data_IF_145278269957
#
_entry.id   IF_145278269957
#
_cell.length_a   1.000
_cell.length_b   1.000
_cell.length_c   1.000
_cell.angle_alpha   90.00
_cell.angle_beta   90.00
_cell.angle_gamma   90.00
#
_symmetry.space_group_name_H-M   'P 1'
#
loop_
_entity.id
_entity.type
_entity.pdbx_description
1 polymer ?
#
# COMPACT_ATOMS: atom_id res chain seq x y z
N UNK A 1 43.88 -15.35 -88.65
CA UNK A 1 44.83 -14.43 -89.45
C UNK A 1 45.42 -13.45 -88.61
N UNK A 2 46.50 -13.84 -88.20
CA UNK A 2 47.84 -13.65 -88.72
C UNK A 2 47.39 -11.96 -88.61
N UNK A 3 48.54 -10.80 -87.84
CA UNK A 3 49.97 -10.70 -88.79
C UNK A 3 50.75 -10.19 -87.19
N UNK A 4 51.43 -10.59 -86.52
CA UNK A 4 53.35 -10.30 -86.96
C UNK A 4 53.51 -9.37 -87.35
N UNK A 5 54.22 -8.37 -87.00
CA UNK A 5 55.55 -7.30 -86.90
C UNK A 5 55.89 -7.32 -85.97
N UNK A 6 57.22 -7.84 -85.28
CA UNK A 6 58.42 -8.30 -85.49
C UNK A 6 59.44 -6.30 -85.59
N UNK A 7 60.58 -6.64 -84.32
CA UNK A 7 62.03 -5.67 -84.63
C UNK A 7 61.64 -4.16 -84.11
N UNK A 8 62.46 -3.84 -83.35
CA UNK A 8 64.16 -3.04 -83.82
C UNK A 8 64.59 -3.39 -82.67
N UNK A 9 66.10 -3.69 -81.97
CA UNK A 9 66.84 -3.78 -81.23
C UNK A 9 67.91 -2.80 -81.36
N UNK A 10 68.22 -1.83 -80.62
CA UNK A 10 69.18 -0.70 -80.74
C UNK A 10 70.20 -1.01 -79.57
N UNK A 11 70.94 -0.98 -79.72
CA UNK A 11 71.93 -1.11 -77.99
C UNK A 11 72.85 0.18 -78.10
N UNK A 12 72.92 0.91 -76.97
CA UNK A 12 73.55 2.09 -77.19
C UNK A 12 74.37 1.71 -75.85
N UNK A 13 75.69 1.10 -75.68
CA UNK A 13 76.55 1.46 -74.76
C UNK A 13 76.79 2.73 -74.58
N UNK A 14 76.51 2.86 -72.92
CA UNK A 14 77.54 4.28 -72.69
C UNK A 14 77.73 4.05 -71.52
N UNK A 15 79.15 4.44 -71.22
CA UNK A 15 80.51 4.28 -70.15
C UNK A 15 79.54 4.16 -68.85
N UNK A 16 80.42 3.45 -67.78
CA UNK A 16 80.09 3.64 -66.39
C UNK A 16 80.91 4.91 -66.38
N UNK A 17 79.83 5.87 -65.15
CA UNK A 17 80.65 6.35 -64.16
C UNK A 17 79.63 5.51 -62.82
N UNK A 18 80.85 5.00 -61.94
CA UNK A 18 80.66 4.43 -60.41
C UNK A 18 80.23 5.90 -59.81
N UNK A 19 78.71 6.58 -59.74
CA UNK A 19 78.11 6.78 -57.93
C UNK A 19 77.39 5.52 -57.33
N UNK A 20 77.72 5.47 -56.32
CA UNK A 20 77.21 4.19 -55.26
C UNK A 20 75.63 4.98 -55.18
N UNK A 21 74.75 4.28 -55.83
CA UNK A 21 73.42 4.63 -55.27
C UNK A 21 72.75 4.72 -54.00
N UNK A 22 72.33 5.92 -53.47
CA UNK A 22 71.87 6.14 -52.57
C UNK A 22 70.97 4.70 -51.73
N UNK A 23 71.40 4.24 -50.41
CA UNK A 23 70.98 3.23 -49.95
C UNK A 23 69.53 3.04 -49.98
N UNK A 24 68.33 2.54 -50.26
CA UNK A 24 66.83 2.52 -50.44
C UNK A 24 67.00 2.93 -48.60
N UNK A 25 65.97 3.80 -48.90
CA UNK A 25 65.14 4.73 -47.24
C UNK A 25 64.74 3.49 -46.82
N UNK A 26 65.04 3.64 -45.27
CA UNK A 26 64.62 2.24 -44.69
C UNK A 26 63.00 2.57 -44.79
N UNK A 27 62.65 0.95 -44.49
CA UNK A 27 60.60 0.73 -44.72
C UNK A 27 60.08 1.62 -43.82
N UNK A 28 59.18 1.79 -43.85
CA UNK A 28 58.31 2.89 -43.18
C UNK A 28 58.06 1.55 -41.90
N UNK A 29 58.28 2.12 -40.65
CA UNK A 29 58.06 1.37 -39.24
C UNK A 29 56.94 1.16 -39.77
N UNK A 30 56.71 -0.60 -39.08
CA UNK A 30 54.98 -1.26 -39.19
C UNK A 30 54.11 -0.20 -38.05
N UNK A 31 52.94 -0.13 -38.35
CA UNK A 31 52.28 0.82 -37.49
C UNK A 31 52.24 0.39 -35.78
N UNK A 32 51.55 0.73 -35.25
CA UNK A 32 51.74 -0.04 -33.77
C UNK A 32 50.36 0.69 -32.93
N UNK A 33 50.09 -0.22 -31.82
CA UNK A 33 49.09 0.42 -31.21
C UNK A 33 49.22 -0.02 -29.92
N UNK A 34 48.94 0.38 -28.87
CA UNK A 34 49.74 0.23 -27.75
C UNK A 34 48.46 0.94 -26.24
N UNK A 35 48.04 0.37 -24.93
CA UNK A 35 47.32 0.38 -24.41
C UNK A 35 47.92 0.96 -22.98
N UNK A 36 47.51 1.72 -21.91
CA UNK A 36 48.02 2.33 -20.83
C UNK A 36 47.44 0.97 -20.25
N UNK A 37 46.53 0.30 -20.19
CA UNK A 37 46.20 -0.94 -19.03
C UNK A 37 45.86 -2.46 -20.28
N UNK A 38 46.32 -3.59 -19.79
CA UNK A 38 46.29 -4.64 -20.46
C UNK A 38 44.80 -4.71 -20.34
N UNK A 39 43.81 -4.48 -19.67
CA UNK A 39 42.32 -4.70 -19.28
C UNK A 39 41.96 -3.30 -18.91
N UNK A 40 40.52 -3.02 -19.61
CA UNK A 40 39.97 -1.90 -19.38
C UNK A 40 38.75 -2.68 -17.98
N UNK A 41 38.89 -2.21 -16.38
CA UNK A 41 37.89 -2.76 -15.61
C UNK A 41 36.54 -1.66 -16.02
N UNK A 42 35.26 -1.69 -15.69
CA UNK A 42 34.65 -0.74 -15.71
C UNK A 42 34.17 -1.44 -14.04
N UNK A 43 33.31 -0.34 -13.25
CA UNK A 43 32.74 -0.58 -12.22
C UNK A 43 31.69 -1.81 -12.35
N UNK A 44 31.26 -2.70 -11.55
CA UNK A 44 30.23 -3.20 -11.59
C UNK A 44 28.43 -2.13 -11.29
N UNK A 45 28.74 -1.60 -10.88
CA UNK A 45 27.70 -0.08 -10.80
C UNK A 45 27.42 0.40 -12.58
N UNK A 46 28.55 0.32 -13.21
CA UNK A 46 28.35 0.71 -14.53
C UNK A 46 29.27 2.40 -14.56
N UNK A 47 28.52 2.80 -15.58
CA UNK A 47 29.45 4.36 -15.65
C UNK A 47 30.52 4.86 -16.54
N UNK A 48 31.55 5.39 -16.64
CA UNK A 48 32.61 5.52 -17.43
C UNK A 48 33.88 4.66 -16.59
N UNK A 49 34.53 4.58 -17.94
CA UNK A 49 35.78 4.13 -17.35
C UNK A 49 36.78 4.50 -18.88
N UNK A 50 38.10 5.03 -18.77
CA UNK A 50 38.36 5.32 -19.69
C UNK A 50 40.20 4.27 -19.80
N UNK A 51 40.73 4.20 -21.04
CA UNK A 51 42.00 3.93 -21.43
C UNK A 51 42.26 4.04 -22.51
N UNK A 52 43.98 5.08 -22.30
CA UNK A 52 44.65 5.35 -23.14
C UNK A 52 45.57 4.81 -23.75
N UNK A 53 44.96 5.12 -25.15
CA UNK A 53 45.34 4.41 -27.21
C UNK A 53 46.48 5.57 -27.35
N UNK A 54 47.62 4.27 -27.38
CA UNK A 54 49.02 5.17 -28.39
C UNK A 54 49.28 4.26 -29.43
N UNK A 55 48.87 5.12 -30.42
CA UNK A 55 49.11 4.12 -32.00
C UNK A 55 50.22 5.75 -32.82
N UNK A 56 51.32 4.84 -33.19
CA UNK A 56 51.90 5.77 -34.68
C UNK A 56 51.32 5.87 -35.57
N UNK A 57 49.81 5.82 -36.30
CA UNK A 57 49.28 6.08 -37.08
C UNK A 57 47.47 6.16 -36.93
N UNK A 58 46.79 6.87 -37.85
CA UNK A 58 45.34 7.26 -37.41
C UNK A 58 44.59 5.72 -37.11
N UNK A 59 43.86 5.74 -35.98
CA UNK A 59 43.04 4.68 -35.75
C UNK A 59 41.88 4.43 -35.51
N UNK A 60 40.68 3.50 -35.34
CA UNK A 60 39.54 3.25 -35.25
C UNK A 60 39.32 2.08 -34.14
N UNK A 61 38.16 2.10 -33.26
CA UNK A 61 37.89 1.03 -32.40
C UNK A 61 36.08 0.85 -32.47
N UNK A 62 36.00 -0.28 -32.57
CA UNK A 62 34.80 -1.20 -32.75
C UNK A 62 34.30 -2.02 -31.23
N UNK A 63 33.11 -1.84 -30.85
CA UNK A 63 33.21 -3.01 -29.91
C UNK A 63 32.42 -4.16 -30.93
N UNK A 64 33.09 -5.44 -30.25
CA UNK A 64 32.33 -6.96 -30.15
C UNK A 64 30.39 -7.06 -30.64
N UNK A 65 29.88 -5.57 -30.34
CA UNK A 65 28.41 -5.96 -30.52
C UNK A 65 27.74 -6.07 -29.14
N UNK A 66 28.42 -6.42 -27.81
CA UNK A 66 27.55 -6.69 -26.97
C UNK A 66 26.72 -4.89 -26.83
N UNK A 67 25.36 -5.48 -26.10
CA UNK A 67 24.29 -3.66 -25.50
C UNK A 67 24.65 -3.13 -24.23
N UNK A 68 25.60 -4.24 -23.84
CA UNK A 68 26.15 -3.37 -21.85
C UNK A 68 26.89 -2.38 -22.02
N UNK A 69 28.14 -2.09 -23.22
CA UNK A 69 28.90 -0.86 -23.28
C UNK A 69 28.80 -0.49 -24.34
N UNK A 70 28.86 1.12 -24.25
CA UNK A 70 29.17 1.32 -25.84
C UNK A 70 30.08 2.52 -25.57
N UNK A 71 30.96 3.47 -26.55
CA UNK A 71 31.50 4.79 -26.84
C UNK A 71 30.58 5.33 -27.02
N UNK A 72 31.74 6.61 -26.68
CA UNK A 72 31.17 7.56 -26.65
C UNK A 72 30.81 8.36 -28.37
N UNK A 73 32.13 7.90 -28.88
CA UNK A 73 32.56 7.90 -30.54
C UNK A 73 32.90 6.99 -31.20
N UNK A 74 31.95 5.92 -31.51
CA UNK A 74 32.29 4.93 -32.46
C UNK A 74 32.78 4.65 -33.76
N UNK A 75 32.70 5.90 -34.80
CA UNK A 75 32.89 6.11 -35.86
C UNK A 75 34.21 6.83 -35.79
N UNK A 76 34.82 7.85 -34.79
CA UNK A 76 36.04 8.78 -34.59
C UNK A 76 37.18 7.92 -35.07
N UNK A 77 37.67 8.93 -36.11
CA UNK A 77 39.30 8.63 -36.30
C UNK A 77 40.19 9.16 -35.33
N UNK A 78 40.79 8.44 -34.69
CA UNK A 78 41.69 9.07 -33.33
C UNK A 78 43.47 9.50 -34.54
N UNK A 79 44.01 9.84 -33.88
CA UNK A 79 45.54 10.55 -33.83
C UNK A 79 45.95 10.20 -33.17
N UNK A 80 47.16 9.20 -32.98
CA UNK A 80 48.12 9.28 -31.73
C UNK A 80 47.92 9.22 -30.49
N UNK A 81 48.22 9.61 -29.54
CA UNK A 81 47.53 9.24 -28.13
C UNK A 81 46.59 9.89 -28.05
N UNK A 82 45.32 8.97 -27.59
CA UNK A 82 43.99 9.61 -27.48
C UNK A 82 43.60 8.68 -25.83
N UNK A 83 42.92 9.56 -25.21
CA UNK A 83 41.96 8.55 -24.35
C UNK A 83 40.22 8.46 -24.56
N UNK A 84 40.90 6.94 -24.78
CA UNK A 84 39.00 5.87 -24.69
C UNK A 84 37.90 6.09 -23.83
N UNK A 85 37.04 6.74 -24.21
CA UNK A 85 36.02 6.87 -22.68
C UNK A 85 35.20 5.33 -23.26
N UNK A 86 34.53 4.73 -22.51
CA UNK A 86 33.76 3.69 -22.67
C UNK A 86 32.27 3.81 -21.68
N UNK A 87 31.20 3.78 -21.77
CA UNK A 87 30.51 3.71 -20.94
C UNK A 87 29.35 2.30 -20.61
N UNK A 88 29.39 1.91 -19.66
CA UNK A 88 28.64 0.57 -19.47
C UNK A 88 27.41 0.73 -18.27
N UNK A 89 26.56 0.12 -18.47
CA UNK A 89 25.49 -0.21 -17.46
C UNK A 89 26.03 -1.44 -16.35
N UNK A 90 25.23 -0.38 -15.18
CA UNK A 90 25.23 -1.83 -13.92
C UNK A 90 25.47 -3.47 -14.55
N UNK A 91 25.73 -4.32 -13.83
CA UNK A 91 25.70 -5.53 -14.06
C UNK A 91 25.55 -6.12 -13.22
N UNK A 92 24.19 -6.75 -13.71
CA UNK A 92 22.74 -6.94 -12.81
C UNK A 92 22.62 -8.62 -13.35
N UNK A 93 23.69 -9.00 -14.21
CA UNK A 93 23.26 -10.68 -14.47
C UNK A 93 23.32 -11.60 -13.66
N UNK A 94 23.96 -11.43 -12.53
CA UNK A 94 25.12 -12.88 -11.67
C UNK A 94 26.13 -12.90 -11.81
N UNK A 95 26.66 -12.81 -12.66
CA UNK A 95 28.18 -12.97 -13.20
C UNK A 95 29.08 -12.11 -13.83
N UNK A 96 30.31 -11.99 -13.92
CA UNK A 96 31.10 -11.23 -14.43
C UNK A 96 30.97 -11.19 -15.85
N UNK A 97 31.00 -10.00 -16.30
CA UNK A 97 30.93 -10.58 -18.14
C UNK A 97 32.38 -9.74 -18.54
N UNK A 98 32.34 -10.11 -19.66
CA UNK A 98 33.79 -9.44 -20.95
C UNK A 98 33.34 -9.13 -22.27
N UNK A 99 33.55 -7.89 -22.53
CA UNK A 99 33.49 -7.27 -24.10
C UNK A 99 34.72 -6.99 -24.27
N UNK A 100 35.09 -7.22 -25.78
CA UNK A 100 36.51 -6.70 -26.82
C UNK A 100 36.12 -5.76 -27.84
N UNK A 101 36.98 -4.92 -27.35
CA UNK A 101 37.31 -3.41 -28.24
C UNK A 101 38.19 -3.95 -29.27
N UNK A 102 38.14 -4.13 -30.62
CA UNK A 102 38.90 -3.99 -31.77
C UNK A 102 39.72 -2.67 -32.11
N UNK A 103 40.58 -2.30 -32.18
CA UNK A 103 41.49 -1.59 -33.16
C UNK A 103 42.25 -1.45 -34.23
N UNK A 104 42.14 -0.36 -34.79
CA UNK A 104 42.89 -0.92 -36.38
C UNK A 104 43.76 0.27 -36.70
N UNK A 105 44.76 0.44 -36.81
CA UNK A 105 45.77 1.92 -37.31
C UNK A 105 46.55 1.39 -38.59
N UNK A 106 46.21 1.71 -39.84
CA UNK A 106 46.72 1.20 -40.75
C UNK A 106 46.77 -0.12 -40.98
N UNK A 107 47.95 -1.28 -40.92
CA UNK A 107 48.21 -2.81 -40.97
C UNK A 107 47.89 -3.32 -39.79
N UNK A 108 48.03 -2.57 -38.64
CA UNK A 108 48.00 -2.67 -37.55
C UNK A 108 46.68 -3.21 -37.09
N UNK A 109 46.38 -4.18 -36.19
CA UNK A 109 45.77 -4.77 -35.22
C UNK A 109 45.52 -4.76 -34.06
N UNK A 110 44.95 -4.58 -32.76
CA UNK A 110 45.17 -4.83 -31.68
C UNK A 110 43.58 -5.11 -30.75
N UNK A 111 43.72 -5.85 -29.87
CA UNK A 111 42.28 -5.93 -28.89
C UNK A 111 42.62 -6.12 -27.91
N UNK A 112 41.65 -5.17 -26.58
CA UNK A 112 41.46 -5.10 -25.30
C UNK A 112 40.06 -5.62 -24.66
N UNK A 113 40.58 -5.96 -23.72
CA UNK A 113 39.37 -6.43 -23.22
C UNK A 113 38.32 -5.42 -22.22
N UNK A 114 37.11 -5.59 -22.58
CA UNK A 114 36.56 -4.80 -21.19
C UNK A 114 36.05 -5.69 -20.51
N UNK A 115 36.02 -5.30 -19.02
CA UNK A 115 35.15 -6.63 -18.21
C UNK A 115 34.95 -6.05 -16.69
N UNK A 116 33.50 -6.34 -16.64
CA UNK A 116 33.02 -5.89 -15.38
C UNK A 116 32.62 -7.30 -14.45
N UNK A 117 32.76 -6.98 -13.26
CA UNK A 117 32.22 -7.75 -12.25
C UNK A 117 31.03 -8.04 -12.11
N UNK A 118 29.97 -8.64 -11.48
CA UNK A 118 28.84 -8.89 -10.98
C UNK A 118 28.52 -7.43 -10.00
N UNK A 119 27.48 -7.26 -10.06
CA UNK A 119 26.56 -5.72 -8.99
C UNK A 119 26.00 -6.67 -8.19
N UNK A 120 25.71 -6.39 -7.01
CA UNK A 120 25.04 -7.12 -5.95
C UNK A 120 24.29 -6.10 -5.50
N UNK A 121 23.29 -5.24 -5.45
CA UNK A 121 22.16 -4.96 -4.97
C UNK A 121 22.83 -5.36 -3.23
N UNK A 122 22.82 -4.55 -2.53
CA UNK A 122 22.45 -4.58 -0.81
C UNK A 122 22.30 -3.35 0.03
N UNK A 123 21.49 -4.12 1.12
CA UNK A 123 20.51 -3.05 1.70
C UNK A 123 20.74 -3.72 3.30
N UNK A 124 21.63 -2.72 4.35
CA UNK A 124 21.66 -3.11 5.65
C UNK A 124 20.47 -2.14 6.19
N UNK A 125 20.09 -2.54 7.34
CA UNK A 125 19.29 -1.85 8.71
C UNK A 125 20.36 -1.81 9.78
N UNK A 126 20.21 -0.31 10.48
CA UNK A 126 20.90 -0.28 12.06
C UNK A 126 19.85 -1.52 12.95
N UNK A 127 19.22 -2.04 12.75
CA UNK A 127 18.62 -3.44 13.75
C UNK A 127 18.11 -4.33 13.26
N UNK A 128 18.51 -5.47 13.43
CA UNK A 128 17.92 -6.93 12.92
C UNK A 128 16.39 -6.96 13.08
N UNK A 129 16.04 -5.93 14.45
CA UNK A 129 14.16 -6.12 14.36
C UNK A 129 14.02 -4.83 14.32
N UNK A 130 12.91 -4.36 13.78
CA UNK A 130 11.96 -3.70 14.57
C UNK A 130 11.13 -3.66 15.99
N UNK A 131 11.10 -3.50 17.04
CA UNK A 131 10.62 -3.51 18.11
C UNK A 131 9.37 -2.32 18.30
N UNK A 132 8.38 -2.16 18.74
CA UNK A 132 7.77 -1.12 19.46
C UNK A 132 6.97 -2.18 20.86
N UNK A 133 6.23 -1.20 21.46
CA UNK A 133 5.27 -1.78 22.84
C UNK A 133 3.79 -1.99 21.95
N UNK A 134 3.03 -2.61 22.81
CA UNK A 134 1.59 -2.68 22.71
C UNK A 134 0.66 -1.27 22.43
N UNK A 135 1.24 0.04 22.88
CA UNK A 135 0.47 1.24 22.74
C UNK A 135 1.03 1.71 21.59
N UNK A 136 1.82 1.70 20.49
CA UNK A 136 1.77 1.70 19.67
C UNK A 136 3.11 3.12 19.64
N UNK A 137 3.33 3.83 17.85
CA UNK A 137 3.92 4.86 18.38
C UNK A 137 5.23 4.90 16.67
N UNK A 138 6.20 5.71 16.91
CA UNK A 138 6.70 5.58 15.48
C UNK A 138 8.36 5.37 15.91
N UNK A 139 9.23 4.71 15.07
CA UNK A 139 10.39 3.88 15.38
C UNK A 139 10.72 4.33 13.65
N UNK A 140 12.31 4.80 14.05
CA UNK A 140 12.86 5.38 13.75
C UNK A 140 14.02 4.07 12.88
N UNK A 141 14.60 3.60 11.84
CA UNK A 141 15.25 2.88 11.02
C UNK A 141 16.49 3.68 10.35
N UNK A 142 17.55 3.47 10.98
CA UNK A 142 18.76 3.78 9.55
C UNK A 142 19.18 2.38 8.31
N UNK A 143 18.85 3.09 7.74
CA UNK A 143 19.15 2.45 6.70
C UNK A 143 20.71 2.66 5.53
N UNK A 144 21.60 1.54 5.33
CA UNK A 144 22.56 1.84 4.10
C UNK A 144 22.33 1.01 3.11
N UNK A 145 22.43 1.85 1.85
CA UNK A 145 22.30 0.82 0.41
C UNK A 145 23.10 1.26 -0.66
N UNK A 146 23.23 0.41 -1.15
CA UNK A 146 24.14 0.44 -2.80
C UNK A 146 23.51 0.63 -3.98
N UNK A 147 22.52 0.51 -3.57
CA UNK A 147 21.07 0.33 -4.68
C UNK A 147 20.25 1.07 -4.39
N UNK A 148 19.17 1.89 -5.28
CA UNK A 148 17.59 1.42 -4.93
C UNK A 148 17.02 0.70 -4.42
N UNK A 149 16.38 0.16 -3.68
CA UNK A 149 15.36 -0.48 -2.72
C UNK A 149 13.63 0.01 -2.99
N UNK A 150 12.59 -0.93 -3.52
CA UNK A 150 11.00 -0.50 -3.41
C UNK A 150 10.51 -1.80 -1.93
N UNK A 151 10.42 -1.24 -1.39
CA UNK A 151 9.30 -1.92 -0.05
C UNK A 151 8.05 -2.71 -1.29
N UNK A 152 7.81 -3.94 -0.68
CA UNK A 152 6.62 -4.79 -1.10
C UNK A 152 5.54 -4.25 -0.35
N UNK A 153 4.79 -3.73 -0.89
CA UNK A 153 3.39 -2.80 -0.09
C UNK A 153 2.51 -4.27 0.25
N UNK A 154 2.53 -5.32 -0.06
CA UNK A 154 1.89 -6.38 0.24
C UNK A 154 2.12 -6.89 1.76
N UNK A 155 3.59 -6.71 2.07
CA UNK A 155 3.90 -7.26 3.24
C UNK A 155 3.71 -6.07 4.58
N UNK A 156 3.07 -4.94 4.07
CA UNK A 156 2.86 -4.37 5.16
C UNK A 156 1.51 -4.22 5.48
N UNK A 157 1.06 -4.57 7.19
CA UNK A 157 0.37 -5.21 7.71
C UNK A 157 -0.41 -4.19 8.16
N UNK A 158 -2.00 -4.07 8.46
CA UNK A 158 -2.88 -2.95 8.61
C UNK A 158 -2.27 -2.71 9.98
N UNK A 159 -1.23 -2.64 10.79
CA UNK A 159 -1.19 -2.48 11.99
C UNK A 159 0.07 -1.56 11.94
N UNK A 160 0.95 -1.66 11.37
CA UNK A 160 1.86 -0.28 10.85
C UNK A 160 2.26 0.02 9.96
N UNK A 161 2.71 1.56 9.42
CA UNK A 161 2.83 1.74 8.22
C UNK A 161 4.49 2.13 7.85
N UNK A 162 5.39 1.85 6.78
CA UNK A 162 6.56 2.29 6.47
C UNK A 162 6.48 3.63 5.29
N UNK A 163 7.44 4.81 5.72
CA UNK A 163 7.84 6.26 5.09
C UNK A 163 9.37 5.74 4.97
N UNK A 164 10.03 6.17 3.83
CA UNK A 164 9.38 6.46 2.40
C UNK A 164 9.02 4.66 2.22
N UNK A 165 8.71 4.60 0.84
CA UNK A 165 8.56 3.58 0.40
C UNK A 165 9.64 2.74 -0.63
N UNK A 166 10.50 3.49 -0.73
CA UNK A 166 11.79 3.89 -1.06
C UNK A 166 12.75 3.95 -0.64
N UNK A 167 13.88 2.92 -0.55
CA UNK A 167 15.08 3.54 -0.31
C UNK A 167 16.08 3.71 -1.54
N UNK A 168 16.78 4.95 -0.80
CA UNK A 168 17.62 5.42 -2.45
C UNK A 168 18.86 4.86 -1.77
N UNK A 169 19.96 4.93 -3.27
CA UNK A 169 20.88 4.38 -2.77
C UNK A 169 21.71 5.47 -1.42
N UNK A 170 22.67 5.23 -0.66
CA UNK A 170 23.49 5.54 0.21
C UNK A 170 22.62 5.74 2.06
N UNK A 171 23.04 6.20 2.72
CA UNK A 171 22.69 6.39 3.71
C UNK A 171 21.26 6.93 3.76
N UNK A 172 20.12 6.44 4.57
CA UNK A 172 18.68 6.88 4.25
C UNK A 172 18.06 6.31 6.20
N UNK A 173 16.95 6.49 5.97
CA UNK A 173 15.94 6.52 7.37
C UNK A 173 14.40 6.12 6.57
N UNK A 174 14.20 4.78 7.17
CA UNK A 174 12.70 4.81 7.58
C UNK A 174 12.10 4.93 9.07
N UNK A 175 10.96 5.68 8.85
CA UNK A 175 10.09 5.97 9.94
C UNK A 175 9.39 4.53 9.64
N UNK A 176 8.73 3.38 10.37
CA UNK A 176 7.63 2.67 10.56
C UNK A 176 6.67 3.57 11.91
N UNK A 177 5.07 3.86 11.53
CA UNK A 177 4.21 4.29 12.42
C UNK A 177 3.44 2.87 12.62
N UNK A 178 3.62 2.63 14.28
CA UNK A 178 2.67 1.67 14.51
C UNK A 178 1.19 2.47 15.54
N UNK A 179 0.07 1.30 14.61
CA UNK A 179 -0.95 1.48 15.50
C UNK A 179 -1.03 0.68 16.59
N UNK A 180 -1.85 1.29 17.63
CA UNK A 180 -2.17 0.74 18.91
C UNK A 180 -2.60 -0.95 18.80
N UNK A 181 -1.89 -1.86 19.55
CA UNK A 181 -2.53 -3.27 19.77
C UNK A 181 -3.63 -3.15 20.56
N UNK A 182 -4.76 -3.72 19.98
CA UNK A 182 -5.89 -3.56 21.52
C UNK A 182 -6.08 -5.42 21.58
N UNK A 183 -5.49 -6.01 21.21
CA UNK A 183 -5.49 -7.35 22.06
C UNK A 183 -3.84 -7.67 22.73
N UNK A 184 -4.22 -8.39 23.72
CA UNK A 184 -3.09 -8.99 24.44
C UNK A 184 -2.43 -9.79 24.17
N UNK A 185 -2.04 -9.89 22.50
CA UNK A 185 -1.36 -11.32 22.12
C UNK A 185 0.06 -10.02 21.18
N UNK A 186 0.98 -10.73 21.05
CA UNK A 186 2.15 -9.99 20.35
C UNK A 186 1.69 -10.40 18.64
N UNK A 187 2.27 -9.72 17.51
CA UNK A 187 1.96 -9.83 16.31
C UNK A 187 3.28 -9.46 15.90
N UNK A 188 3.77 -9.84 14.55
CA UNK A 188 4.93 -9.80 13.78
C UNK A 188 5.04 -9.85 11.96
N UNK A 189 5.38 -9.50 11.40
CA UNK A 189 5.51 -9.07 10.43
C UNK A 189 7.08 -9.31 9.38
N UNK A 190 7.20 -9.78 8.11
CA UNK A 190 8.54 -9.74 7.83
C UNK A 190 8.33 -9.19 6.31
N UNK A 191 8.84 -7.43 6.48
CA UNK A 191 8.88 -6.74 5.62
C UNK A 191 9.70 -6.57 4.25
N UNK A 192 9.15 -7.09 2.88
CA UNK A 192 10.10 -7.21 1.75
C UNK A 192 10.64 -5.97 1.15
N UNK A 193 12.44 -6.00 1.13
CA UNK A 193 12.45 -4.99 0.34
C UNK A 193 13.48 -5.10 -1.17
N UNK A 194 12.76 -4.93 -2.44
CA UNK A 194 13.60 -5.42 -3.99
C UNK A 194 14.25 -4.53 -4.61
N UNK A 195 15.71 -5.20 -4.86
CA UNK A 195 16.22 -4.13 -5.75
C UNK A 195 16.93 -5.37 -6.93
N UNK A 196 16.16 -5.17 -8.12
CA UNK A 196 16.09 -6.45 -9.11
C UNK A 196 15.72 -7.76 -8.84
N UNK A 197 16.55 -8.68 -8.94
CA UNK A 197 16.20 -10.03 -8.40
C UNK A 197 16.29 -10.44 -6.63
N UNK A 198 16.86 -9.38 -6.19
CA UNK A 198 17.93 -9.06 -4.92
C UNK A 198 16.65 -9.09 -3.60
N UNK A 199 16.40 -9.49 -2.61
CA UNK A 199 15.10 -9.39 -1.54
C UNK A 199 15.77 -9.28 0.13
N UNK A 200 15.61 -8.39 0.48
CA UNK A 200 15.80 -7.74 2.01
C UNK A 200 14.37 -8.10 2.74
N UNK A 201 14.28 -8.86 4.07
CA UNK A 201 13.37 -8.78 4.91
C UNK A 201 13.68 -7.73 5.92
N UNK A 202 13.08 -7.00 6.19
CA UNK A 202 12.94 -6.27 7.62
C UNK A 202 12.26 -6.92 8.50
N UNK A 203 12.42 -7.85 9.65
CA UNK A 203 11.90 -7.83 11.14
C UNK A 203 10.87 -7.08 11.49
N UNK A 204 9.11 -7.10 11.94
CA UNK A 204 8.92 -5.94 12.50
C UNK A 204 7.93 -6.97 13.20
N UNK A 205 7.97 -6.55 14.89
CA UNK A 205 6.92 -6.68 16.07
C UNK A 205 6.65 -5.94 16.93
N UNK A 206 5.48 -5.88 16.85
CA UNK A 206 4.84 -5.66 18.27
C UNK A 206 4.51 -6.28 19.59
N UNK A 207 4.73 -5.89 20.55
CA UNK A 207 4.42 -6.29 21.49
C UNK A 207 2.61 -6.38 21.81
N UNK A 208 2.49 -7.08 23.06
CA UNK A 208 0.95 -7.55 23.37
C UNK A 208 0.28 -5.85 23.90
N UNK A 209 -0.98 -5.67 23.52
CA UNK A 209 -1.25 -4.52 24.20
C UNK A 209 -2.28 -4.79 25.45
N UNK A 210 -3.20 -3.96 26.30
CA UNK A 210 -3.80 -4.18 26.78
C UNK A 210 -5.28 -3.70 26.38
N UNK A 211 -6.20 -4.80 26.26
CA UNK A 211 -7.99 -4.84 26.25
C UNK A 211 -8.42 -3.34 26.36
N UNK A 212 -9.02 -2.33 25.81
CA UNK A 212 -9.78 -1.28 26.30
C UNK A 212 -10.62 -1.69 26.77
N UNK A 213 -10.24 -1.22 28.60
CA UNK A 213 -11.57 -1.77 29.56
C UNK A 213 -12.36 -1.30 29.22
N UNK A 214 -13.79 -1.94 29.01
CA UNK A 214 -14.92 -1.40 28.87
C UNK A 214 -15.44 -0.03 29.87
N UNK A 215 -16.06 0.62 29.02
CA UNK A 215 -16.39 2.25 29.61
C UNK A 215 -14.70 3.24 30.19
N UNK A 216 -13.77 2.68 29.48
CA UNK A 216 -12.78 3.49 29.22
C UNK A 216 -12.84 5.17 28.60
N UNK A 217 -13.40 4.78 27.77
CA UNK A 217 -14.08 6.57 26.98
C UNK A 217 -15.32 7.23 27.71
N UNK A 218 -16.25 6.45 28.35
CA UNK A 218 -17.09 7.30 29.21
C UNK A 218 -16.43 8.71 29.80
N UNK A 219 -17.25 9.40 29.37
CA UNK A 219 -17.33 10.84 30.42
C UNK A 219 -17.82 10.46 31.71
N UNK A 220 -16.69 11.56 32.23
CA UNK A 220 -17.33 11.82 34.04
C UNK A 220 -18.19 12.05 33.85
N UNK A 221 -19.01 10.92 35.44
CA UNK A 221 -20.53 11.63 35.62
C UNK A 221 -21.37 10.88 34.93
N UNK A 222 -20.99 9.79 34.06
CA UNK A 222 -21.96 9.29 33.79
C UNK A 222 -22.21 7.58 34.66
N UNK A 223 -23.36 6.95 34.66
CA UNK A 223 -23.59 5.98 35.29
C UNK A 223 -23.89 5.01 33.83
N UNK A 224 -23.56 3.24 34.27
CA UNK A 224 -24.37 2.64 33.43
C UNK A 224 -25.91 2.47 33.83
N UNK A 225 -26.81 2.30 32.68
CA UNK A 225 -28.20 1.80 33.07
C UNK A 225 -28.60 0.59 32.48
N UNK A 226 -27.35 0.07 31.10
CA UNK A 226 -27.78 -0.74 30.39
C UNK A 226 -26.60 -1.41 29.79
N UNK A 227 -26.54 -3.28 29.68
CA UNK A 227 -25.83 -3.70 28.87
C UNK A 227 -26.43 -4.57 28.40
N UNK A 228 -25.29 -5.06 27.29
CA UNK A 228 -25.35 -6.58 26.75
C UNK A 228 -24.09 -6.89 26.23
N UNK A 229 -23.48 -7.76 27.38
CA UNK A 229 -22.05 -7.85 27.01
C UNK A 229 -22.06 -9.66 26.13
N UNK A 230 -23.07 -9.79 25.48
CA UNK A 230 -23.24 -11.38 25.17
C UNK A 230 -22.46 -12.78 25.57
N UNK A 231 -22.75 -12.31 27.24
CA UNK A 231 -22.12 -13.76 27.48
C UNK A 231 -22.57 -14.62 27.67
N UNK A 232 -24.20 -14.37 27.90
CA UNK A 232 -25.52 -15.42 27.79
C UNK A 232 -25.71 -16.59 26.53
N UNK A 233 -26.65 -17.06 26.21
CA UNK A 233 -26.29 -18.25 25.57
C UNK A 233 -27.82 -17.33 23.91
N UNK A 234 -27.29 -17.68 23.06
CA UNK A 234 -28.00 -17.21 21.40
C UNK A 234 -29.35 -17.14 21.98
N UNK A 235 -30.01 -17.70 22.42
CA UNK A 235 -31.83 -17.61 22.67
C UNK A 235 -32.08 -16.76 23.93
N UNK A 236 -31.29 -16.12 24.69
CA UNK A 236 -31.28 -15.16 25.26
C UNK A 236 -31.69 -13.53 24.72
N UNK A 237 -30.84 -13.83 23.43
CA UNK A 237 -30.78 -12.06 22.74
C UNK A 237 -32.28 -12.00 22.30
N UNK A 238 -33.09 -12.21 22.46
CA UNK A 238 -34.52 -12.08 22.21
C UNK A 238 -35.39 -11.36 23.31
N UNK A 239 -34.49 -11.29 24.32
CA UNK A 239 -34.38 -10.89 25.65
C UNK A 239 -34.54 -9.63 25.84
N UNK A 240 -33.51 -9.00 25.46
CA UNK A 240 -33.31 -7.16 24.83
C UNK A 240 -33.42 -6.82 23.66
N UNK A 241 -33.56 -7.97 22.60
CA UNK A 241 -33.11 -7.52 21.40
C UNK A 241 -34.84 -8.18 20.68
N UNK A 242 -34.82 -6.93 19.45
CA UNK A 242 -35.98 -7.22 18.80
C UNK A 242 -35.52 -7.40 17.22
N UNK A 243 -36.02 -8.72 16.78
CA UNK A 243 -35.25 -9.33 15.29
C UNK A 243 -36.47 -8.25 13.90
N UNK A 244 -35.80 -7.72 13.09
CA UNK A 244 -36.67 -7.40 11.80
C UNK A 244 -37.05 -8.49 10.91
N UNK A 245 -38.08 -8.51 10.60
CA UNK A 245 -37.78 -9.20 8.94
C UNK A 245 -38.69 -8.41 7.78
N UNK A 246 -37.42 -8.19 7.05
CA UNK A 246 -37.31 -7.50 5.40
C UNK A 246 -36.84 -8.35 4.34
N UNK A 247 -37.89 -7.73 3.46
CA UNK A 247 -37.45 -8.05 2.28
C UNK A 247 -36.46 -7.67 1.85
N UNK A 248 -35.87 -8.21 0.58
CA UNK A 248 -34.55 -7.30 -0.60
C UNK A 248 -35.51 -5.70 -0.80
N UNK A 249 -34.62 -5.22 -1.03
CA UNK A 249 -35.06 -3.75 -1.30
C UNK A 249 -35.89 -3.21 -1.00
N UNK A 250 -36.25 -3.08 0.64
CA UNK A 250 -36.96 -2.70 1.25
C UNK A 250 -36.81 -0.82 1.54
N UNK A 251 -35.54 -1.21 2.01
CA UNK A 251 -34.71 0.54 1.68
C UNK A 251 -33.27 0.50 0.91
N UNK A 252 -33.28 1.47 0.61
CA UNK A 252 -31.45 1.36 0.00
C UNK A 252 -31.38 0.62 -1.16
N UNK A 253 -32.11 0.25 -1.72
CA UNK A 253 -32.21 -1.05 -2.92
C UNK A 253 -30.93 -2.25 -2.52
N UNK A 254 -30.90 -2.75 -1.03
CA UNK A 254 -30.25 -3.27 0.06
C UNK A 254 -30.46 -4.77 -0.69
N UNK A 255 -29.66 -5.80 -1.12
CA UNK A 255 -30.07 -6.64 -1.15
C UNK A 255 -30.28 -8.42 -0.63
N UNK A 256 -30.06 -8.24 0.48
CA UNK A 256 -30.76 -9.22 1.80
C UNK A 256 -31.21 -9.04 2.03
N UNK A 257 -32.29 -10.22 2.22
CA UNK A 257 -33.60 -10.21 3.30
C UNK A 257 -32.61 -10.47 4.78
N UNK A 258 -33.15 -9.49 5.71
CA UNK A 258 -33.46 -9.51 7.16
C UNK A 258 -34.52 -10.94 7.33
N UNK A 259 -33.55 -11.75 8.33
CA UNK A 259 -34.62 -12.96 9.23
C UNK A 259 -34.97 -12.67 10.45
N UNK A 260 -35.70 -13.25 10.67
CA UNK A 260 -35.95 -12.88 12.48
C UNK A 260 -35.80 -13.95 13.13
N UNK A 261 -34.75 -14.04 14.06
CA UNK A 261 -34.18 -14.77 14.99
C UNK A 261 -33.54 -16.46 14.41
N UNK A 262 -33.07 -15.91 13.21
CA UNK A 262 -32.25 -17.08 12.11
C UNK A 262 -30.65 -17.59 13.24
N UNK A 263 -30.39 -18.34 13.98
CA UNK A 263 -29.26 -18.93 14.40
C UNK A 263 -27.79 -19.01 13.32
N UNK A 264 -28.23 -18.44 12.03
CA UNK A 264 -27.36 -18.74 10.80
C UNK A 264 -26.84 -17.37 10.10
N UNK A 265 -27.50 -16.09 11.29
CA UNK A 265 -27.68 -15.16 10.98
C UNK A 265 -26.96 -14.06 11.74
N UNK A 266 -27.65 -14.11 13.28
CA UNK A 266 -27.58 -13.88 14.57
C UNK A 266 -27.19 -14.69 15.54
N UNK A 267 -25.87 -14.90 16.03
CA UNK A 267 -25.84 -15.81 17.11
C UNK A 267 -24.79 -15.35 18.20
N UNK A 268 -24.65 -15.86 19.50
CA UNK A 268 -23.53 -15.35 20.70
C UNK A 268 -22.74 -16.68 20.18
N UNK A 269 -21.20 -16.48 20.29
CA UNK A 269 -19.97 -17.34 20.19
C UNK A 269 -18.94 -16.98 20.93
N UNK A 270 -18.51 -17.57 21.71
CA UNK A 270 -17.18 -17.39 22.70
C UNK A 270 -17.06 -15.60 23.14
N UNK A 271 -18.74 -15.10 23.73
CA UNK A 271 -18.79 -14.25 24.48
C UNK A 271 -18.98 -12.87 23.44
N UNK A 272 -19.30 -13.17 22.32
CA UNK A 272 -19.74 -12.03 21.15
C UNK A 272 -20.92 -12.12 20.53
N UNK A 273 -21.01 -11.55 19.90
CA UNK A 273 -22.64 -11.45 18.86
C UNK A 273 -21.76 -11.76 17.91
N UNK A 274 -21.94 -12.36 17.08
CA UNK A 274 -21.66 -12.31 15.58
C UNK A 274 -23.21 -12.36 14.78
N UNK A 275 -23.20 -11.12 13.88
CA UNK A 275 -24.15 -10.68 13.06
C UNK A 275 -23.60 -11.52 11.43
N UNK A 276 -24.44 -12.00 10.43
CA UNK A 276 -23.52 -12.76 9.76
C UNK A 276 -24.51 -12.65 8.38
N UNK A 277 -24.20 -12.19 7.52
CA UNK A 277 -24.57 -11.94 5.62
C UNK A 277 -24.04 -13.44 5.24
N UNK A 278 -24.65 -14.26 4.23
CA UNK A 278 -24.51 -15.09 3.91
C UNK A 278 -25.23 -15.53 2.89
N UNK A 279 -25.39 -16.84 2.51
CA UNK A 279 -25.99 -17.41 1.50
C UNK A 279 -27.32 -18.07 1.59
N UNK A 280 -28.46 -18.05 1.18
CA UNK A 280 -28.89 -18.85 1.26
C UNK A 280 -29.87 -19.62 0.14
N UNK A 281 -29.43 -20.33 -0.53
CA UNK A 281 -29.62 -20.45 -1.84
C UNK A 281 -29.14 -19.63 -2.54
N UNK A 282 -29.92 -18.56 -3.31
CA UNK A 282 -29.76 -17.66 -4.65
C UNK A 282 -29.69 -16.72 -3.38
N UNK A 283 -30.42 -16.50 -2.35
CA UNK A 283 -30.79 -15.52 -1.65
C UNK A 283 -29.57 -15.06 -0.41
N UNK A 284 -29.38 -13.94 -0.39
CA UNK A 284 -28.84 -13.16 0.51
C UNK A 284 -29.61 -13.18 1.98
N UNK A 285 -29.06 -13.76 2.90
CA UNK A 285 -30.17 -13.42 4.36
C UNK A 285 -28.62 -12.99 5.36
N UNK A 286 -29.41 -11.78 6.48
CA UNK A 286 -28.65 -11.19 7.30
C UNK A 286 -29.82 -10.44 8.50
N UNK A 287 -29.40 -10.24 9.96
CA UNK A 287 -29.93 -9.93 10.79
C UNK A 287 -29.78 -8.09 11.22
N UNK A 288 -31.21 -7.83 11.11
CA UNK A 288 -31.07 -6.60 11.66
C UNK A 288 -31.82 -6.77 13.07
N UNK A 289 -31.25 -6.44 13.98
CA UNK A 289 -31.47 -5.92 15.59
C UNK A 289 -32.12 -5.04 15.95
N UNK A 290 -33.06 -4.75 17.14
CA UNK A 290 -33.06 -3.33 17.85
C UNK A 290 -32.91 -3.89 19.19
N UNK A 291 -32.70 -2.45 19.90
CA UNK A 291 -33.08 -2.85 21.61
C UNK A 291 -34.24 -3.01 21.71
N UNK A 292 -35.20 -3.27 22.82
CA UNK A 292 -36.11 -3.17 23.49
C UNK A 292 -36.39 -2.10 24.25
N UNK A 293 -35.70 -1.76 24.36
CA UNK A 293 -35.65 -0.34 25.51
C UNK A 293 -35.26 0.96 24.36
N UNK A 294 -35.07 1.82 24.60
CA UNK A 294 -35.00 2.95 24.14
C UNK A 294 -34.83 4.19 25.46
N UNK A 295 -33.33 5.13 25.10
CA UNK A 295 -33.40 6.54 25.89
C UNK A 295 -33.33 7.68 25.16
N UNK A 296 -33.56 8.84 26.15
CA UNK A 296 -33.30 9.91 25.63
C UNK A 296 -32.05 10.53 26.53
N UNK A 297 -31.31 10.83 25.38
CA UNK A 297 -29.98 11.51 26.16
C UNK A 297 -29.37 10.58 26.41
N UNK A 298 -27.45 10.37 26.58
CA UNK A 298 -26.86 9.70 27.26
C UNK A 298 -26.14 9.27 26.92
N UNK A 299 -24.98 8.27 27.27
CA UNK A 299 -23.85 7.94 26.50
C UNK A 299 -23.55 6.40 25.80
N UNK A 300 -23.91 6.36 24.61
CA UNK A 300 -23.88 4.38 24.04
C UNK A 300 -22.39 4.12 23.39
N UNK A 301 -22.45 2.89 23.68
CA UNK A 301 -20.99 2.22 23.40
C UNK A 301 -21.24 1.30 22.34
N UNK A 302 -20.44 0.66 21.81
CA UNK A 302 -20.14 -0.85 21.30
C UNK A 302 -19.10 -0.84 21.07
N UNK A 303 -18.42 -1.81 21.63
CA UNK A 303 -16.88 -2.59 20.68
C UNK A 303 -17.43 -3.55 19.57
N UNK A 304 -16.72 -3.52 18.63
CA UNK A 304 -17.58 -3.87 17.11
C UNK A 304 -16.42 -4.23 16.49
N UNK A 305 -16.30 -5.29 15.62
CA UNK A 305 -15.45 -5.76 14.72
C UNK A 305 -15.91 -5.75 13.11
N UNK A 306 -15.74 -5.32 12.21
CA UNK A 306 -16.64 -5.17 11.00
C UNK A 306 -15.96 -6.27 10.06
N UNK A 307 -17.45 -6.91 9.71
CA UNK A 307 -17.49 -7.44 8.38
C UNK A 307 -15.92 -7.40 6.90
N UNK A 308 -15.51 -8.18 6.45
CA UNK A 308 -14.58 -7.90 5.21
C UNK A 308 -15.51 -8.01 4.33
N UNK A 309 -14.96 -7.40 3.05
CA UNK A 309 -15.48 -7.70 2.18
C UNK A 309 -16.54 -6.85 1.02
N UNK A 310 -16.23 -6.75 -0.06
CA UNK A 310 -16.85 -6.17 -1.07
C UNK A 310 -18.17 -6.12 -0.95
N UNK A 311 -19.11 -5.25 -0.35
CA UNK A 311 -20.76 -5.23 -0.51
C UNK A 311 -21.03 -5.72 0.71
N UNK A 312 -20.37 -5.49 1.97
CA UNK A 312 -21.02 -5.68 3.38
C UNK A 312 -21.25 -3.58 3.49
N UNK A 313 -22.03 -4.14 4.42
CA UNK A 313 -22.93 -2.54 4.96
C UNK A 313 -23.20 -2.54 6.49
N UNK A 314 -22.08 -2.42 7.50
CA UNK A 314 -22.41 -3.00 8.51
C UNK A 314 -23.02 -1.38 9.70
N UNK A 315 -24.25 -1.30 10.44
CA UNK A 315 -24.00 -0.20 11.09
C UNK A 315 -24.31 -0.36 12.55
N UNK A 316 -24.27 0.24 13.20
CA UNK A 316 -24.57 0.76 14.29
C UNK A 316 -25.18 2.17 14.36
N UNK A 317 -26.27 2.15 15.05
CA UNK A 317 -26.78 3.25 14.68
C UNK A 317 -28.58 3.48 15.36
N UNK A 318 -29.05 4.58 15.48
CA UNK A 318 -30.47 4.68 16.43
C UNK A 318 -31.71 4.95 15.49
N UNK A 319 -32.82 4.59 15.92
CA UNK A 319 -34.07 5.49 15.39
C UNK A 319 -34.64 5.66 16.52
N UNK A 320 -35.52 6.81 16.23
CA UNK A 320 -36.61 7.01 17.16
C UNK A 320 -37.59 6.02 17.65
N UNK A 321 -37.95 5.94 19.04
CA UNK A 321 -39.52 5.28 18.87
C UNK A 321 -40.69 5.72 18.51
N UNK A 322 -41.41 7.26 18.31
CA UNK A 322 -41.87 7.91 17.56
C UNK A 322 -41.50 8.33 16.17
N UNK A 323 -41.99 7.28 15.27
CA UNK A 323 -41.69 7.51 14.20
C UNK A 323 -42.43 8.09 12.91
N UNK A 324 -43.67 8.52 13.59
CA UNK A 324 -45.43 9.23 12.85
C UNK A 324 -45.45 10.24 11.95
N UNK A 325 -44.01 10.98 11.96
CA UNK A 325 -43.13 11.69 10.74
C UNK A 325 -42.82 10.97 10.14
N UNK A 326 -42.90 10.06 9.65
CA UNK A 326 -41.90 9.37 9.17
C UNK A 326 -40.45 9.85 8.33
N UNK A 327 -39.79 9.08 7.83
CA UNK A 327 -37.90 9.21 7.61
C UNK A 327 -37.34 10.54 6.39
N UNK A 328 -37.29 11.46 6.46
CA UNK A 328 -36.09 11.62 7.52
C UNK A 328 -36.76 12.79 8.79
N UNK A 329 -37.92 12.86 8.89
CA UNK A 329 -38.06 14.02 9.26
C UNK A 329 -38.37 13.24 10.58
N UNK A 330 -38.40 12.39 11.25
CA UNK A 330 -38.40 11.96 12.32
C UNK A 330 -36.83 11.70 13.14
N UNK A 331 -35.94 11.93 12.26
CA UNK A 331 -34.34 11.91 13.06
C UNK A 331 -33.67 10.47 12.95
N UNK A 332 -32.29 10.40 12.57
CA UNK A 332 -31.48 9.10 12.90
C UNK A 332 -30.37 9.37 13.21
N UNK A 333 -29.55 8.75 13.61
CA UNK A 333 -28.17 9.24 14.73
C UNK A 333 -27.47 7.71 14.16
N UNK A 334 -26.46 7.87 13.35
CA UNK A 334 -25.60 6.76 12.93
C UNK A 334 -24.41 6.86 13.58
N UNK A 335 -24.29 6.06 14.29
CA UNK A 335 -22.89 5.97 15.27
C UNK A 335 -21.59 5.25 14.71
N UNK A 336 -21.88 4.64 13.96
CA UNK A 336 -21.06 3.72 12.86
C UNK A 336 -21.54 3.58 12.06
N UNK A 337 -20.96 3.64 10.68
CA UNK A 337 -21.35 3.10 9.49
C UNK A 337 -19.73 2.81 8.37
N UNK A 338 -20.13 1.57 7.93
CA UNK A 338 -19.09 1.28 6.88
C UNK A 338 -19.30 0.49 5.83
N UNK A 339 -18.74 1.17 4.54
CA UNK A 339 -18.86 0.32 3.58
C UNK A 339 -17.57 -0.91 2.79
N UNK A 340 -17.76 -1.80 2.51
CA UNK A 340 -16.54 -2.29 2.77
C UNK A 340 -16.14 -2.73 1.16
N UNK A 341 -16.79 -1.55 0.38
CA UNK A 341 -15.79 -1.35 -0.96
C UNK A 341 -14.94 0.01 -0.79
N UNK A 342 -14.76 0.73 0.86
CA UNK A 342 -14.14 1.37 1.24
C UNK A 342 -13.66 0.98 2.26
N UNK A 343 -12.79 -0.16 2.25
CA UNK A 343 -12.98 -0.57 4.19
C UNK A 343 -12.02 0.09 5.14
N UNK A 344 -12.24 -0.29 6.42
CA UNK A 344 -11.80 0.95 7.44
C UNK A 344 -11.97 2.11 7.00
N UNK A 345 -12.66 2.71 6.56
CA UNK A 345 -13.17 4.16 6.50
C UNK A 345 -14.59 4.24 7.48
N UNK A 346 -14.39 4.51 9.01
CA UNK A 346 -15.72 4.40 9.42
C UNK A 346 -16.40 5.77 9.43
N UNK A 347 -17.63 5.48 9.41
CA UNK A 347 -18.25 7.12 9.26
C UNK A 347 -19.20 7.29 10.56
N UNK A 348 -20.27 8.59 10.89
CA UNK A 348 -21.01 8.54 11.71
C UNK A 348 -21.91 10.06 10.97
N UNK A 349 -23.20 9.68 11.11
CA UNK A 349 -24.01 10.46 10.27
C UNK A 349 -24.99 11.33 10.72
N UNK A 350 -25.69 12.21 10.78
CA UNK A 350 -26.96 12.37 10.92
C UNK A 350 -27.96 12.94 10.09
N UNK A 351 -29.35 12.59 10.26
CA UNK A 351 -30.41 12.97 9.49
C UNK A 351 -31.99 13.32 9.66
N UNK A 352 -31.79 13.91 9.30
CA UNK A 352 -33.29 14.50 9.87
C UNK A 352 -34.02 15.43 8.68
N UNK A 353 -35.39 16.21 8.84
CA UNK A 353 -36.00 17.13 7.63
C UNK A 353 -35.25 17.86 6.84
N UNK A 354 -34.31 18.83 7.76
CA UNK A 354 -33.37 19.25 7.00
C UNK A 354 -31.92 19.21 6.47
N UNK A 355 -31.10 17.94 7.02
CA UNK A 355 -30.42 17.40 6.91
C UNK A 355 -30.13 15.83 6.19
N UNK A 356 -30.07 15.33 5.35
CA UNK A 356 -29.98 13.92 4.77
C UNK A 356 -29.55 13.74 3.27
N UNK A 357 -29.22 12.64 3.44
CA UNK A 357 -28.75 11.95 2.17
C UNK A 357 -29.28 12.36 0.69
N UNK A 358 -30.48 12.29 0.53
CA UNK A 358 -31.51 12.38 -0.34
C UNK A 358 -31.51 14.12 -1.11
N UNK A 359 -31.36 14.92 0.06
CA UNK A 359 -30.65 16.52 -0.13
C UNK A 359 -29.25 16.52 -0.40
N UNK A 360 -28.42 15.40 -0.35
CA UNK A 360 -27.26 15.66 -0.13
C UNK A 360 -26.85 16.53 1.02
N UNK A 361 -27.30 16.73 2.50
CA UNK A 361 -27.23 17.95 3.08
C UNK A 361 -26.98 16.94 4.92
N UNK A 362 -26.89 15.87 4.66
CA UNK A 362 -26.40 14.99 5.83
C UNK A 362 -25.36 15.40 6.72
N UNK A 363 -25.37 15.74 7.83
CA UNK A 363 -24.74 15.48 8.43
C UNK A 363 -23.28 14.72 9.16
N UNK A 364 -22.40 14.85 7.95
CA UNK A 364 -21.55 13.33 8.22
C UNK A 364 -19.66 13.67 8.71
N UNK A 365 -19.11 12.52 9.47
CA UNK A 365 -18.03 12.58 8.75
C UNK A 365 -17.08 11.34 8.81
N UNK A 366 -16.12 10.77 8.22
CA UNK A 366 -15.37 9.94 7.89
C UNK A 366 -13.97 10.23 8.30
N UNK A 367 -13.52 8.63 8.88
CA UNK A 367 -11.59 8.59 9.00
C UNK A 367 -11.60 7.46 8.53
N UNK A 368 -10.25 6.97 8.84
CA UNK A 368 -9.79 5.85 7.98
C UNK A 368 -9.68 5.57 10.21
N UNK A 369 -10.14 4.29 10.28
CA UNK A 369 -9.90 3.11 11.25
C UNK A 369 -9.05 2.18 11.15
N UNK A 370 -7.57 1.74 11.09
CA UNK A 370 -6.81 1.26 10.89
C UNK A 370 -7.34 -0.40 11.88
N UNK A 371 -7.96 -1.26 10.79
CA UNK A 371 -7.52 -2.44 11.89
C UNK A 371 -9.09 -2.61 11.91
N UNK A 372 -10.47 -1.74 11.31
CA UNK A 372 -11.51 -1.76 12.12
C UNK A 372 -12.23 -3.26 11.33
N UNK A 373 -11.69 -3.50 10.79
CA UNK A 373 -12.18 -5.12 10.18
C UNK A 373 -11.49 -6.36 10.72
N UNK A 374 -10.34 -6.20 11.43
CA UNK A 374 -9.23 -7.18 12.25
C UNK A 374 -9.28 -6.96 13.61
N UNK A 375 -9.77 -5.93 14.14
CA UNK A 375 -10.03 -5.85 16.03
C UNK A 375 -11.08 -5.03 16.10
N UNK A 376 -11.46 -5.55 17.62
CA UNK A 376 -12.45 -4.75 17.94
C UNK A 376 -11.92 -2.90 18.56
N UNK A 377 -13.38 -2.43 18.06
CA UNK A 377 -12.61 -0.96 18.30
C UNK A 377 -14.17 -0.42 18.89
N UNK A 378 -14.28 0.88 19.84
CA UNK A 378 -15.10 1.05 20.31
C UNK A 378 -15.59 2.16 19.57
N UNK A 379 -16.78 2.16 19.35
CA UNK A 379 -17.78 3.20 18.33
C UNK A 379 -18.68 4.18 19.59
N UNK A 380 -18.88 5.61 19.79
CA UNK A 380 -19.48 5.35 20.67
C UNK A 380 -20.35 7.25 20.15
N UNK A 381 -21.35 7.35 21.18
CA UNK A 381 -22.62 8.27 20.72
C UNK A 381 -22.64 8.81 22.59
N UNK A 382 -22.28 10.74 22.31
CA UNK A 382 -22.72 11.17 23.46
C UNK A 382 -23.42 12.19 23.50
N UNK A 383 -24.54 11.92 23.78
CA UNK A 383 -26.02 12.41 23.24
C UNK A 383 -26.61 13.37 23.98
N UNK A 384 -27.11 14.34 24.03
CA UNK A 384 -27.03 15.91 24.90
C UNK A 384 -28.47 16.43 24.97
N UNK A 385 -29.30 17.52 25.24
CA UNK A 385 -30.02 18.38 24.88
C UNK A 385 -29.43 19.28 23.64
N UNK A 386 -28.26 19.58 23.94
CA UNK A 386 -27.65 20.74 23.33
C UNK A 386 -26.50 20.28 21.79
N UNK A 387 -26.10 18.88 22.21
CA UNK A 387 -25.20 18.36 20.82
C UNK A 387 -25.40 16.77 21.13
N UNK A 388 -24.90 16.40 19.79
CA UNK A 388 -24.36 14.76 19.33
C UNK A 388 -23.14 15.00 18.95
N UNK A 389 -22.46 14.28 19.62
CA UNK A 389 -20.88 13.93 19.26
C UNK A 389 -20.73 12.31 18.78
N UNK A 390 -20.15 11.82 18.48
CA UNK A 390 -19.42 10.80 18.11
C UNK A 390 -17.89 10.32 18.49
N UNK A 391 -17.36 8.88 18.55
CA UNK A 391 -16.26 8.83 18.95
C UNK A 391 -16.23 7.41 18.36
N UNK A 392 -15.01 7.37 18.09
CA UNK A 392 -14.05 5.78 17.14
C UNK A 392 -12.72 6.38 18.47
N UNK A 393 -12.90 4.88 19.12
CA UNK A 393 -11.48 4.95 20.16
C UNK A 393 -10.93 5.86 21.16
N UNK A 394 -12.47 6.72 21.68
CA UNK A 394 -12.70 7.99 22.62
C UNK A 394 -12.11 8.92 21.17
N UNK A 395 -11.46 9.08 20.48
CA UNK A 395 -11.42 10.41 19.68
C UNK A 395 -12.87 10.72 18.85
N UNK A 396 -12.45 12.04 19.30
CA UNK A 396 -14.18 12.67 18.24
C UNK A 396 -14.05 12.50 16.95
N UNK A 397 -15.26 12.00 16.16
CA UNK A 397 -15.39 12.17 15.26
C UNK A 397 -16.18 13.03 13.64
N UNK A 398 -17.60 12.87 14.35
CA UNK A 398 -18.76 14.14 14.61
C UNK A 398 -18.89 14.88 15.48
N UNK A 399 -19.42 16.33 15.22
CA UNK A 399 -20.14 17.03 16.26
C UNK A 399 -21.19 17.46 15.45
N UNK A 400 -22.23 17.66 16.44
CA UNK A 400 -23.22 17.69 15.65
C UNK A 400 -24.15 18.79 17.09
N UNK A 401 -24.01 20.16 16.86
CA UNK A 401 -24.93 20.81 17.59
C UNK A 401 -25.99 21.32 17.37
N UNK A 402 -27.08 21.42 18.57
CA UNK A 402 -28.76 22.12 18.67
C UNK A 402 -28.64 23.84 18.09
N UNK A 403 -29.13 24.30 16.77
CA UNK A 403 -29.59 25.51 16.82
C UNK A 403 -30.48 26.41 17.29
N UNK A 404 -30.66 25.32 18.57
CA UNK A 404 -31.88 26.31 19.67
C UNK A 404 -32.95 26.90 18.85
N UNK A 405 -33.17 26.30 17.70
CA UNK A 405 -34.01 27.44 17.25
C UNK A 405 -35.84 26.71 17.77
N UNK A 406 -35.68 25.29 18.34
CA UNK A 406 -36.98 24.84 18.74
C UNK A 406 -37.87 24.32 17.41
N UNK A 407 -36.75 23.82 16.36
CA UNK A 407 -37.67 23.73 15.18
C UNK A 407 -36.97 21.46 14.83
N UNK A 408 -37.90 21.06 14.86
CA UNK A 408 -37.65 19.79 14.60
C UNK A 408 -37.71 19.50 13.35
N UNK A 409 -37.45 20.36 12.33
CA UNK A 409 -36.44 19.79 11.15
C UNK A 409 -35.41 19.88 11.47
N UNK A 410 -34.74 20.70 11.70
CA UNK A 410 -32.85 20.99 12.23
C UNK A 410 -32.60 19.98 13.53
N UNK A 411 -33.54 19.77 14.79
CA UNK A 411 -33.65 19.05 15.45
C UNK A 411 -34.27 18.36 16.38
N UNK A 412 -34.22 16.80 15.79
CA UNK A 412 -35.82 16.01 16.27
C UNK A 412 -35.38 15.10 17.61
N UNK A 413 -34.09 15.65 18.15
CA UNK A 413 -33.20 14.08 18.86
C UNK A 413 -33.90 14.57 19.96
N UNK A 414 -34.73 15.40 20.34
CA UNK A 414 -35.43 15.45 21.54
C UNK A 414 -36.46 15.02 22.52
N UNK A 415 -36.57 13.09 21.93
CA UNK A 415 -37.05 11.73 22.15
C UNK A 415 -36.42 10.33 22.31
N UNK A 416 -36.97 9.90 22.80
CA UNK A 416 -36.16 8.21 22.98
C UNK A 416 -35.66 7.75 21.67
N UNK A 417 -34.87 6.83 21.58
CA UNK A 417 -34.31 6.37 20.15
C UNK A 417 -33.70 5.61 20.97
N UNK A 418 -34.16 3.52 20.15
CA UNK A 418 -33.71 2.63 20.47
C UNK A 418 -31.96 1.99 19.57
N UNK A 419 -31.24 1.90 20.25
CA UNK A 419 -30.05 1.03 18.96
C UNK A 419 -30.50 0.01 18.20
N UNK A 420 -30.27 -0.01 17.13
CA UNK A 420 -29.68 -0.96 15.85
C UNK A 420 -28.66 -1.31 15.72
N UNK A 421 -28.51 -2.44 15.33
CA UNK A 421 -27.18 -3.37 14.69
C UNK A 421 -27.92 -3.73 13.84
N UNK A 422 -27.12 -3.89 12.66
CA UNK A 422 -27.57 -4.59 11.59
C UNK A 422 -26.29 -4.98 10.58
N UNK A 423 -25.82 -6.09 9.58
CA UNK A 423 -25.41 -5.84 8.49
C UNK A 423 -26.25 -6.13 7.38
N UNK A 424 -26.05 -5.22 6.52
CA UNK A 424 -26.35 -4.76 5.17
C UNK A 424 -25.74 -5.79 3.63
N UNK A 425 -26.14 -5.88 2.74
CA UNK A 425 -25.40 -6.47 1.56
C UNK A 425 -25.83 -5.76 0.29
N UNK A 426 -25.00 -4.75 -0.31
CA UNK A 426 -24.95 -4.44 -1.82
C UNK A 426 -26.06 -2.93 -1.29
N UNK A 427 -27.06 -3.16 -1.81
CA UNK A 427 -28.06 -1.72 -2.31
C UNK A 427 -26.97 -0.49 -2.66
N UNK A 428 -27.63 0.27 -2.41
CA UNK A 428 -26.93 1.64 -3.06
C UNK A 428 -25.88 2.54 -2.50
N UNK A 429 -25.41 2.13 -1.34
CA UNK A 429 -24.10 2.49 -0.78
C UNK A 429 -23.28 1.31 -1.21
N UNK A 430 -23.66 0.20 0.16
CA UNK A 430 -22.63 -0.85 0.46
C UNK A 430 -22.47 -1.90 -1.16
N UNK A 431 -23.45 -1.63 -2.19
CA UNK A 431 -22.90 -2.01 -3.64
C UNK A 431 -22.81 -0.82 -4.51
N UNK A 432 -22.39 0.18 -4.37
CA UNK A 432 -22.18 1.04 -5.21
C UNK A 432 -21.39 0.88 -6.45
N UNK A 433 -20.49 0.28 -6.04
CA UNK A 433 -19.06 -0.10 -6.99
C UNK A 433 -19.10 -1.59 -6.86
N UNK A 434 -20.68 -2.52 -7.30
CA UNK A 434 -21.12 -4.01 -6.92
C UNK A 434 -20.54 -4.75 -6.09
N UNK A 435 -20.77 -5.77 -5.68
CA UNK A 435 -20.52 -6.94 -4.48
C UNK A 435 -19.79 -8.01 -5.28
N UNK A 436 -19.43 -8.50 -3.87
CA UNK A 436 -18.03 -9.54 -4.10
C UNK A 436 -18.75 -10.91 -3.54
N UNK A 437 -19.42 -11.80 -3.84
CA UNK A 437 -20.09 -12.68 -3.10
C UNK A 437 -19.22 -13.87 -2.27
N UNK A 438 -17.98 -13.83 -3.05
CA UNK A 438 -16.81 -14.63 -2.58
C UNK A 438 -16.46 -14.50 -1.17
N UNK A 439 -16.93 -13.28 -0.78
CA UNK A 439 -16.56 -12.76 0.49
C UNK A 439 -18.37 -13.46 1.83
N UNK A 440 -18.94 -14.03 0.69
CA UNK A 440 -20.33 -14.31 1.93
C UNK A 440 -19.34 -15.99 2.61
N UNK A 441 -19.63 -16.56 3.55
CA UNK A 441 -19.92 -15.72 4.76
C UNK A 441 -19.26 -14.90 5.49
N UNK A 442 -19.50 -13.14 5.67
CA UNK A 442 -18.82 -12.36 6.39
C UNK A 442 -19.96 -11.64 7.66
N UNK A 443 -18.86 -11.22 8.71
CA UNK A 443 -19.97 -11.35 9.87
C UNK A 443 -19.28 -10.05 10.57
N UNK A 444 -20.08 -9.11 10.86
CA UNK A 444 -20.02 -8.01 12.23
C UNK A 444 -19.88 -8.77 13.28
N UNK A 445 -18.97 -8.48 13.87
CA UNK A 445 -18.88 -9.22 15.42
C UNK A 445 -19.10 -8.23 16.91
N UNK A 446 -20.05 -8.22 17.81
CA UNK A 446 -19.91 -7.03 18.59
C UNK A 446 -19.41 -7.70 19.92
N UNK A 447 -19.00 -7.60 20.72
CA UNK A 447 -18.30 -7.86 22.05
C UNK A 447 -19.41 -7.38 23.30
N UNK A 448 -19.49 -6.14 23.02
CA UNK A 448 -20.48 -5.62 24.13
C UNK A 448 -21.30 -3.89 23.28
N UNK A 449 -22.78 -4.32 24.27
CA UNK A 449 -23.05 -3.25 23.77
C UNK A 449 -23.51 -2.41 25.05
N UNK A 450 -23.53 -1.03 25.02
CA UNK A 450 -23.69 -0.43 26.63
C UNK A 450 -24.38 0.94 26.48
N UNK A 451 -25.12 1.41 27.35
CA UNK A 451 -25.61 3.08 27.56
C UNK A 451 -25.33 2.98 28.93
N UNK A 452 -25.00 4.99 29.18
CA UNK A 452 -24.27 5.43 30.62
C UNK A 452 -25.76 6.19 30.41
N UNK A 453 -26.24 6.91 31.86
CA UNK A 453 -26.70 8.19 31.81
C UNK A 453 -26.10 9.01 32.40
N UNK A 454 -25.72 10.17 32.13
CA UNK A 454 -25.47 11.49 33.15
C UNK A 454 -26.30 11.18 34.38
N UNK A 455 -25.41 11.56 35.30
CA UNK A 455 -26.25 12.01 37.22
C UNK A 455 -26.74 13.06 36.78
N UNK A 456 -27.86 13.25 37.66
CA UNK A 456 -28.76 14.44 37.89
C UNK A 456 -27.92 15.44 39.23
#
# INVERSE_FOLDING_TARGET
MKRMLSLIASVVLLAACGGKLPDPAPAPAAPTITFSSPELTVSPEGGDATVRVDASAPWTVETDGQDWYSLASASQIYKGESVLKVSAQPNVSGSARKGTLRFTSGTATASLTVSQANFVPDLRFSVAEVSCDGAGGEVVVKTEANAAWTVDESDIAYWFNISPKTVAKGSGELKLSFHRNYTDKERSAGVRFRSGDQVKTLSVRQGAGEPVPAGAYVPAGYELVWQDDFSGASDELKTKWRFEDWAPGRVNNELQRYVPDDRRTAFVKDGALSIVARKDGAQVISARMNTRESWLYGYMEAAIRLPKGKGTWPAFWMMPDDQSKGWPACGEIDIMEEVGVNPEYTSSSIHCASYNHVKNTQKTAERLTPGAEEEYHVYALEWTADYIRTYVDGQPLLEFKNDKAGNDNTWPFNKKFYITLNLAWGGDWGGWNGVDESALPCAMMVDYVRVYKKQQ
#
